data_IF_221325275097
#
_entry.id   IF_221325275097
#
_cell.length_a   1.000
_cell.length_b   1.000
_cell.length_c   1.000
_cell.angle_alpha   90.00
_cell.angle_beta   90.00
_cell.angle_gamma   90.00
#
_symmetry.space_group_name_H-M   'P 1'
#
loop_
_entity.id
_entity.type
_entity.pdbx_description
1 polymer ?
#
# COMPACT_ATOMS: atom_id res chain seq x y z
N UNK A 1 36.62 19.47 -21.84
CA UNK A 1 35.27 18.82 -21.37
C UNK A 1 35.22 18.84 -20.06
N UNK A 2 34.60 19.37 -19.16
CA UNK A 2 34.98 19.25 -18.00
C UNK A 2 33.97 18.17 -17.13
N UNK A 3 34.42 17.54 -16.77
CA UNK A 3 33.06 16.54 -15.26
C UNK A 3 32.77 16.96 -15.03
N UNK A 4 31.39 17.53 -14.34
CA UNK A 4 31.42 17.49 -12.76
C UNK A 4 30.69 16.53 -12.19
N UNK A 5 31.30 16.23 -10.93
CA UNK A 5 30.98 15.35 -10.09
C UNK A 5 30.24 16.21 -9.12
N UNK A 6 28.86 15.41 -8.80
CA UNK A 6 28.30 15.84 -7.62
C UNK A 6 28.26 14.74 -6.47
N UNK A 7 28.66 14.65 -5.58
CA UNK A 7 28.84 13.94 -4.22
C UNK A 7 27.43 14.86 -3.51
N UNK A 8 26.83 13.67 -3.44
CA UNK A 8 25.59 13.80 -2.40
C UNK A 8 26.01 13.32 -0.97
N UNK A 9 26.44 14.14 0.02
CA UNK A 9 26.88 13.59 1.77
C UNK A 9 25.96 14.82 2.21
N UNK A 10 24.96 14.26 3.23
CA UNK A 10 24.74 15.63 4.20
C UNK A 10 23.13 14.97 4.24
N UNK A 11 22.50 14.09 4.07
CA UNK A 11 21.05 14.38 4.85
C UNK A 11 20.90 13.20 5.99
N UNK A 12 21.79 12.65 6.72
CA UNK A 12 21.73 12.26 7.91
C UNK A 12 21.54 12.42 9.36
N UNK A 13 22.12 13.67 9.50
CA UNK A 13 22.58 14.85 10.63
C UNK A 13 21.28 15.13 11.49
N UNK A 14 20.45 15.77 10.46
CA UNK A 14 18.94 16.32 10.99
C UNK A 14 17.87 15.43 12.07
N UNK A 15 17.90 14.18 11.87
CA UNK A 15 16.55 13.57 12.28
C UNK A 15 17.72 12.95 13.60
N UNK A 16 18.58 12.93 13.85
CA UNK A 16 19.26 12.12 15.15
C UNK A 16 18.87 13.36 16.43
N UNK A 17 19.36 14.83 16.27
CA UNK A 17 18.97 15.46 17.41
C UNK A 17 18.02 15.60 18.04
N UNK A 18 16.55 15.70 17.18
CA UNK A 18 14.94 15.63 17.44
C UNK A 18 14.92 14.44 18.23
N UNK A 19 15.30 13.24 17.89
CA UNK A 19 15.50 11.97 18.76
C UNK A 19 16.04 12.35 20.05
N UNK A 20 17.22 12.53 20.50
CA UNK A 20 17.59 13.13 21.76
C UNK A 20 17.05 14.04 22.58
N UNK A 21 16.18 15.15 22.29
CA UNK A 21 15.60 16.40 22.61
C UNK A 21 14.13 15.41 23.38
N UNK A 22 13.47 14.76 22.25
CA UNK A 22 12.30 14.16 22.88
C UNK A 22 12.60 13.13 23.78
N UNK A 23 13.25 12.34 23.97
CA UNK A 23 13.99 11.22 24.98
C UNK A 23 14.55 11.86 26.55
N UNK A 24 15.19 12.45 25.91
CA UNK A 24 15.95 13.21 27.71
C UNK A 24 14.39 14.47 28.07
N UNK A 25 13.84 14.19 28.82
CA UNK A 25 12.82 15.03 29.43
C UNK A 25 13.05 16.39 30.30
N UNK A 26 12.69 17.50 29.59
CA UNK A 26 13.09 18.22 30.25
C UNK A 26 12.29 18.43 31.32
N UNK A 27 13.54 18.77 32.61
CA UNK A 27 13.29 19.49 33.82
C UNK A 27 14.66 20.62 33.72
N UNK A 28 14.17 21.52 33.99
CA UNK A 28 15.01 22.89 33.99
C UNK A 28 13.69 23.49 34.56
N UNK A 29 14.16 24.06 35.83
CA UNK A 29 13.62 25.53 36.37
C UNK A 29 12.93 25.68 37.05
N UNK A 30 13.70 25.75 38.72
CA UNK A 30 13.76 27.34 39.10
C UNK A 30 14.64 26.63 41.02
N UNK A 31 14.95 27.57 41.26
CA UNK A 31 15.80 28.15 42.35
C UNK A 31 15.09 28.62 44.24
N UNK A 32 15.73 27.47 45.57
CA UNK A 32 15.96 28.73 46.24
C UNK A 32 14.43 28.30 46.90
N UNK A 33 14.44 28.07 48.45
CA UNK A 33 14.47 28.00 49.63
C UNK A 33 13.64 29.57 50.27
N UNK A 34 12.78 29.49 51.45
CA UNK A 34 12.75 28.95 52.90
C UNK A 34 11.59 28.94 53.21
N UNK A 35 11.07 28.10 54.21
CA UNK A 35 10.54 28.94 55.67
C UNK A 35 9.22 28.20 56.21
N UNK A 36 8.79 27.31 57.07
CA UNK A 36 7.53 27.19 58.04
C UNK A 36 6.38 26.33 57.40
N UNK A 37 5.81 25.45 58.15
CA UNK A 37 4.55 24.56 58.99
C UNK A 37 3.26 24.86 58.26
N UNK A 38 2.39 23.72 58.53
CA UNK A 38 0.90 24.01 58.48
C UNK A 38 -0.14 22.46 57.74
N UNK A 39 0.34 21.74 58.53
CA UNK A 39 -0.77 20.45 58.24
C UNK A 39 -1.88 20.77 57.52
N UNK A 40 -2.42 20.56 56.66
CA UNK A 40 -4.04 19.69 56.27
C UNK A 40 -4.16 19.04 55.08
N UNK A 41 -5.06 17.78 55.17
CA UNK A 41 -5.54 16.78 54.48
C UNK A 41 -6.48 17.59 53.29
N UNK A 42 -5.76 17.86 52.09
CA UNK A 42 -7.13 17.47 51.11
C UNK A 42 -6.84 16.67 50.04
N UNK A 43 -7.71 15.95 50.24
CA UNK A 43 -7.89 14.90 49.27
C UNK A 43 -9.04 15.39 48.08
N UNK A 44 -7.28 15.50 46.83
CA UNK A 44 -8.00 15.78 45.30
C UNK A 44 -8.72 14.88 44.94
N UNK A 45 -9.41 13.68 44.66
CA UNK A 45 -9.90 13.43 43.47
C UNK A 45 -8.99 13.28 42.08
N UNK A 46 -7.97 12.89 41.71
CA UNK A 46 -7.37 13.18 40.16
C UNK A 46 -8.06 12.38 38.95
N UNK A 47 -9.24 12.60 38.31
CA UNK A 47 -9.21 11.94 37.39
C UNK A 47 -7.92 12.47 36.18
N UNK A 48 -7.27 11.98 36.14
CA UNK A 48 -6.41 12.04 35.31
C UNK A 48 -5.81 11.01 34.34
N UNK A 49 -6.77 10.50 33.64
CA UNK A 49 -7.49 9.62 32.72
C UNK A 49 -7.02 10.07 31.14
N UNK A 50 -7.22 10.90 30.61
CA UNK A 50 -7.16 11.70 29.31
C UNK A 50 -5.71 11.53 27.99
N UNK A 51 -4.54 12.04 28.81
CA UNK A 51 -3.67 12.35 28.00
C UNK A 51 -2.68 11.50 27.38
N UNK A 52 -2.58 10.45 28.59
CA UNK A 52 -2.07 9.11 28.37
C UNK A 52 -2.61 7.71 27.13
N UNK A 53 -3.56 7.82 27.16
CA UNK A 53 -4.76 7.07 26.38
C UNK A 53 -4.90 7.66 24.76
N UNK A 54 -4.55 9.23 25.14
CA UNK A 54 -4.58 9.93 23.56
C UNK A 54 -3.11 9.27 23.28
N UNK A 55 -1.95 9.38 23.73
CA UNK A 55 -0.74 9.73 22.90
C UNK A 55 -1.00 8.06 22.43
N UNK A 56 -0.97 7.20 23.25
CA UNK A 56 -1.08 5.64 23.20
C UNK A 56 -1.83 5.31 21.75
N UNK A 57 -3.01 5.93 22.02
CA UNK A 57 -3.94 5.65 20.57
C UNK A 57 -3.55 6.01 19.01
N UNK A 58 -2.67 7.64 18.87
CA UNK A 58 -1.71 8.19 18.31
C UNK A 58 -0.74 7.33 17.80
N UNK A 59 -0.29 6.79 18.70
CA UNK A 59 1.02 5.85 18.42
C UNK A 59 0.83 5.06 17.99
N UNK A 60 0.07 3.78 18.60
CA UNK A 60 -0.66 2.59 17.81
C UNK A 60 -1.49 2.89 16.18
N UNK A 61 -1.55 4.15 15.87
CA UNK A 61 -2.04 4.54 14.77
C UNK A 61 -0.94 4.52 13.41
N UNK A 62 -0.20 5.07 14.41
CA UNK A 62 1.27 5.34 13.64
C UNK A 62 2.07 4.30 13.34
N UNK A 63 2.09 3.52 14.59
CA UNK A 63 2.40 2.10 13.86
C UNK A 63 2.09 0.93 13.10
N UNK A 64 0.31 1.11 13.03
CA UNK A 64 -0.61 0.22 11.73
C UNK A 64 -0.11 1.06 10.42
N UNK A 65 0.02 2.88 10.19
CA UNK A 65 0.12 3.02 8.80
C UNK A 65 1.33 2.72 8.70
N UNK A 66 2.77 2.77 9.09
CA UNK A 66 4.28 2.20 9.37
C UNK A 66 4.38 0.29 8.83
N UNK A 67 3.14 -0.17 9.39
CA UNK A 67 3.00 -1.65 8.89
C UNK A 67 1.66 -1.24 7.62
N UNK A 68 2.09 -0.87 6.66
CA UNK A 68 1.59 -1.11 5.19
C UNK A 68 -0.04 -0.68 5.43
N UNK A 69 -0.35 0.00 6.49
CA UNK A 69 -1.54 -0.03 6.73
C UNK A 69 -2.57 -0.93 7.19
N UNK A 70 -2.19 -2.02 6.88
CA UNK A 70 -2.91 -3.45 6.84
C UNK A 70 -2.35 -3.97 8.03
N UNK A 71 -1.17 -4.04 8.49
CA UNK A 71 -0.62 -5.14 9.92
C UNK A 71 -0.34 -6.11 9.10
N UNK A 72 -0.47 -6.90 7.53
CA UNK A 72 -0.70 -8.05 7.23
C UNK A 72 0.75 -8.05 6.48
N UNK A 73 0.85 -8.77 6.17
CA UNK A 73 2.32 -9.61 5.13
C UNK A 73 1.32 -9.11 3.58
N UNK A 74 2.23 -8.62 2.73
CA UNK A 74 1.97 -8.81 1.36
C UNK A 74 2.58 -9.90 0.50
N UNK A 75 1.99 -10.75 0.12
CA UNK A 75 2.52 -11.94 -0.79
C UNK A 75 3.16 -11.41 -2.38
N UNK A 76 2.06 -10.41 -2.77
CA UNK A 76 2.35 -10.22 -3.86
C UNK A 76 3.47 -8.70 -4.12
N UNK A 77 3.82 -8.47 -3.04
CA UNK A 77 4.82 -7.18 -3.44
C UNK A 77 5.91 -7.70 -4.33
N UNK A 78 6.16 -6.42 -5.32
CA UNK A 78 7.33 -6.78 -6.10
C UNK A 78 8.70 -6.84 -5.63
N UNK A 79 9.04 -5.89 -4.48
CA UNK A 79 10.09 -5.38 -3.72
C UNK A 79 10.38 -6.97 -2.70
N UNK A 80 9.32 -8.01 -2.25
CA UNK A 80 9.30 -8.77 -1.39
C UNK A 80 9.59 -10.15 -2.32
N UNK A 81 9.56 -10.23 -4.14
CA UNK A 81 9.44 -11.35 -5.18
C UNK A 81 8.54 -11.67 -5.77
N UNK A 82 7.00 -11.04 -5.80
CA UNK A 82 5.99 -11.19 -6.21
C UNK A 82 6.21 -10.71 -7.70
N UNK A 83 5.64 -10.88 -8.68
CA UNK A 83 5.65 -10.73 -10.15
C UNK A 83 4.56 -10.74 -10.84
N UNK A 84 4.79 -9.95 -11.53
CA UNK A 84 3.45 -10.16 -13.17
C UNK A 84 3.92 -11.09 -14.10
N UNK A 85 2.80 -12.19 -14.03
CA UNK A 85 3.46 -13.23 -15.36
C UNK A 85 2.83 -12.95 -16.37
N UNK A 86 1.50 -12.18 -16.23
CA UNK A 86 0.56 -12.21 -17.59
C UNK A 86 -0.33 -11.02 -17.58
N UNK A 87 -0.94 -10.40 -18.68
CA UNK A 87 -2.09 -9.08 -18.44
C UNK A 87 -3.16 -10.24 -19.32
N UNK A 88 -3.28 -11.33 -19.78
CA UNK A 88 -3.83 -12.13 -21.38
C UNK A 88 -4.25 -10.80 -22.22
N UNK A 89 -5.82 -10.47 -22.26
CA UNK A 89 -6.11 -9.81 -23.33
C UNK A 89 -5.84 -8.03 -22.84
N UNK A 90 -5.48 -8.18 -21.87
CA UNK A 90 -5.74 -6.80 -21.22
C UNK A 90 -4.66 -5.59 -21.97
N UNK A 91 -5.63 -4.82 -22.44
CA UNK A 91 -4.25 -3.57 -23.53
C UNK A 91 -4.58 -2.64 -22.61
N UNK A 92 -3.21 -1.93 -22.34
CA UNK A 92 -2.29 0.09 -21.74
C UNK A 92 -3.13 0.42 -22.14
N UNK A 93 -3.99 1.15 -21.62
CA UNK A 93 -4.01 2.73 -21.75
C UNK A 93 -2.96 3.78 -21.85
N UNK A 94 -2.85 3.95 -22.62
CA UNK A 94 -1.67 5.38 -22.82
C UNK A 94 -2.10 6.64 -23.20
N UNK A 95 -1.98 7.77 -22.19
CA UNK A 95 -2.51 8.84 -22.66
C UNK A 95 -1.98 9.73 -23.54
N UNK A 96 -2.93 9.86 -24.79
CA UNK A 96 -2.06 11.10 -25.82
C UNK A 96 -1.27 12.02 -25.61
N UNK A 97 -1.67 12.77 -24.42
CA UNK A 97 -0.60 14.17 -24.12
C UNK A 97 0.78 13.72 -23.55
N UNK A 98 1.42 12.49 -23.47
CA UNK A 98 2.50 12.16 -22.65
C UNK A 98 3.78 12.83 -23.48
N UNK A 99 3.63 12.79 -24.85
CA UNK A 99 4.50 13.20 -25.75
C UNK A 99 5.51 13.89 -25.52
N UNK A 100 6.37 14.00 -24.51
CA UNK A 100 7.42 14.92 -24.64
C UNK A 100 8.26 14.65 -25.40
N UNK A 101 8.89 15.06 -26.75
CA UNK A 101 10.07 15.04 -27.59
C UNK A 101 11.04 15.57 -27.34
N UNK A 102 12.11 15.39 -27.20
CA UNK A 102 13.61 16.13 -27.43
C UNK A 102 14.27 15.58 -28.78
N UNK A 103 14.30 16.97 -29.80
CA UNK A 103 15.13 16.48 -30.63
C UNK A 103 14.52 15.07 -31.61
N UNK A 104 13.13 15.05 -31.93
CA UNK A 104 12.35 14.20 -32.61
C UNK A 104 12.26 12.91 -31.43
N UNK A 105 13.05 12.72 -30.57
CA UNK A 105 12.66 11.45 -29.67
C UNK A 105 12.03 11.50 -28.42
N UNK A 106 11.24 10.75 -28.22
CA UNK A 106 10.37 10.09 -26.90
C UNK A 106 11.12 10.61 -25.73
N UNK A 107 10.84 11.53 -25.08
CA UNK A 107 11.94 11.41 -23.47
C UNK A 107 11.14 10.84 -22.55
N UNK A 108 9.70 11.70 -22.51
CA UNK A 108 9.15 10.80 -21.73
C UNK A 108 8.68 9.58 -21.37
N UNK A 109 9.07 8.75 -20.26
CA UNK A 109 8.57 7.31 -19.92
C UNK A 109 7.16 7.36 -20.37
N UNK A 110 6.98 5.73 -21.10
CA UNK A 110 5.55 5.61 -21.19
C UNK A 110 4.63 4.94 -19.90
N UNK A 111 3.59 5.36 -19.88
CA UNK A 111 2.38 5.26 -18.90
C UNK A 111 2.99 3.78 -17.60
N UNK A 112 2.61 4.38 -16.45
CA UNK A 112 3.21 2.83 -15.25
C UNK A 112 2.57 1.44 -16.38
N UNK A 113 3.20 0.63 -16.58
CA UNK A 113 2.62 -0.73 -16.45
C UNK A 113 1.90 -1.31 -15.44
N UNK A 114 1.79 -2.61 -15.97
CA UNK A 114 0.69 -3.74 -14.63
C UNK A 114 2.08 -3.56 -13.63
N UNK A 115 2.92 -3.62 -13.54
CA UNK A 115 3.93 -3.90 -12.39
C UNK A 115 3.67 -2.80 -11.28
N UNK A 116 3.13 -1.85 -11.63
CA UNK A 116 2.57 -0.96 -11.10
C UNK A 116 1.48 -1.17 -9.68
N UNK A 117 0.82 -1.78 -9.91
CA UNK A 117 -0.25 -2.40 -9.03
C UNK A 117 0.36 -3.77 -7.95
N UNK A 118 1.63 -3.99 -8.06
CA UNK A 118 2.45 -4.73 -7.27
C UNK A 118 3.80 -3.78 -6.60
N UNK A 119 3.62 -2.10 -6.74
CA UNK A 119 4.58 -1.65 -6.18
C UNK A 119 3.68 -0.67 -5.34
N UNK A 120 4.72 -0.51 -4.00
CA UNK A 120 3.90 0.67 -3.03
C UNK A 120 3.04 1.57 -2.93
N UNK A 121 3.36 2.54 -4.41
CA UNK A 121 3.50 3.94 -4.96
C UNK A 121 1.84 4.40 -5.34
N UNK A 122 1.69 5.15 -4.88
CA UNK A 122 -0.42 5.55 -4.68
C UNK A 122 -0.07 6.96 -5.18
N UNK A 123 0.71 7.65 -5.42
CA UNK A 123 0.42 9.05 -6.28
C UNK A 123 -0.51 9.36 -7.32
N UNK A 124 -1.15 10.29 -7.72
CA UNK A 124 -1.94 10.65 -8.58
C UNK A 124 -1.06 9.74 -10.27
N UNK A 125 -2.13 9.49 -10.90
CA UNK A 125 -0.99 8.77 -11.90
C UNK A 125 -0.10 7.89 -12.06
N UNK A 126 0.10 7.33 -10.72
CA UNK A 126 0.76 6.10 -10.60
C UNK A 126 -0.19 4.88 -10.03
N UNK A 127 -0.92 4.76 -11.27
CA UNK A 127 -1.90 3.38 -11.57
C UNK A 127 -1.45 3.08 -12.92
N UNK A 128 -1.43 1.23 -13.00
CA UNK A 128 -1.65 0.57 -14.04
C UNK A 128 -3.34 1.19 -14.62
N UNK A 129 -3.15 2.15 -15.72
CA UNK A 129 -4.43 1.87 -16.52
C UNK A 129 -4.46 1.12 -17.49
N UNK A 130 -5.64 0.66 -18.12
CA UNK A 130 -6.38 -0.49 -19.54
C UNK A 130 -7.31 -0.02 -19.69
N UNK A 131 -7.48 -0.32 -21.30
CA UNK A 131 -8.36 0.19 -21.86
C UNK A 131 -9.74 -0.17 -21.75
N UNK A 132 -10.98 0.62 -21.60
CA UNK A 132 -12.21 0.31 -21.10
C UNK A 132 -12.53 -0.14 -19.48
N UNK A 133 -13.46 -1.17 -19.10
CA UNK A 133 -13.93 -1.40 -18.04
C UNK A 133 -13.45 -2.55 -17.34
N UNK A 134 -12.67 -3.30 -18.10
CA UNK A 134 -12.46 -5.05 -17.60
C UNK A 134 -10.78 -5.07 -18.22
N UNK A 135 -10.34 -5.78 -17.44
CA UNK A 135 -9.28 -5.99 -17.45
C UNK A 135 -8.64 -6.94 -16.46
N UNK A 136 -7.63 -7.97 -17.27
CA UNK A 136 -6.78 -9.10 -15.89
C UNK A 136 -5.76 -8.87 -15.84
N UNK A 137 -5.00 -9.44 -14.81
CA UNK A 137 -3.54 -9.45 -14.42
C UNK A 137 -3.63 -11.10 -13.59
N UNK A 138 -2.50 -11.31 -14.18
CA UNK A 138 -1.79 -12.68 -13.35
C UNK A 138 -0.52 -12.44 -12.72
N UNK A 139 -1.07 -12.72 -11.26
CA UNK A 139 0.58 -12.43 -10.42
C UNK A 139 1.12 -13.37 -9.52
N UNK A 140 2.33 -13.59 -9.52
CA UNK A 140 2.97 -14.53 -8.80
C UNK A 140 3.41 -13.81 -7.47
N UNK A 141 3.20 -15.03 -6.39
CA UNK A 141 3.29 -14.47 -5.34
C UNK A 141 4.47 -15.15 -4.68
N UNK A 142 4.74 -14.70 -3.36
CA UNK A 142 6.46 -14.43 -3.08
C UNK A 142 6.87 -16.38 -2.80
N UNK A 143 5.50 -17.06 -2.65
CA UNK A 143 5.50 -18.54 -2.53
C UNK A 143 4.31 -19.14 -2.94
N UNK A 144 3.85 -20.40 -2.42
CA UNK A 144 2.61 -21.10 -2.21
C UNK A 144 2.15 -20.14 -0.94
N UNK A 145 0.89 -19.72 -0.86
CA UNK A 145 0.20 -18.86 -0.05
C UNK A 145 -1.07 -20.11 0.33
N UNK A 146 -1.44 -20.03 0.83
CA UNK A 146 -3.01 -19.56 2.04
C UNK A 146 -3.73 -18.61 1.77
N UNK A 147 -4.08 -18.52 0.99
CA UNK A 147 -5.17 -16.81 0.77
C UNK A 147 -5.85 -17.02 1.46
N UNK A 148 -6.13 -15.78 2.40
CA UNK A 148 -6.42 -15.61 3.27
C UNK A 148 -7.67 -13.92 3.29
N UNK A 149 -6.96 -13.09 2.44
CA UNK A 149 -7.83 -11.95 2.27
C UNK A 149 -6.73 -11.33 0.94
N UNK A 150 -7.70 -9.89 0.30
CA UNK A 150 -7.26 -9.45 -0.57
C UNK A 150 -7.33 -7.54 0.23
N UNK A 151 -6.11 -6.97 -0.13
CA UNK A 151 -6.43 -5.12 -0.17
C UNK A 151 -6.24 -4.64 -1.47
N UNK A 152 -7.36 -3.85 -1.94
CA UNK A 152 -7.49 -3.19 -2.89
C UNK A 152 -7.10 -1.23 -2.38
N UNK A 153 -6.46 -1.25 -3.23
CA UNK A 153 -5.97 0.57 -2.61
C UNK A 153 -6.34 1.35 -4.20
N UNK A 154 -7.20 2.71 -3.70
CA UNK A 154 -7.15 3.33 -5.09
C UNK A 154 -7.12 5.09 -3.90
N UNK A 155 -6.87 6.07 -5.03
CA UNK A 155 -6.34 7.62 -4.49
C UNK A 155 -7.37 8.14 -4.01
N UNK A 156 -7.71 8.52 -3.30
CA UNK A 156 -8.94 9.47 -2.91
C UNK A 156 -9.54 10.53 -3.42
N UNK A 157 -10.54 10.93 -3.46
CA UNK A 157 -11.16 12.40 -4.45
C UNK A 157 -10.49 13.40 -3.83
N UNK A 158 -10.36 13.77 -2.28
CA UNK A 158 -9.41 15.06 -2.25
C UNK A 158 -7.86 15.41 -2.85
N UNK A 159 -7.30 14.01 -3.40
CA UNK A 159 -5.89 14.42 -3.71
C UNK A 159 -6.23 13.84 -5.81
N UNK A 160 -7.23 13.32 -6.34
CA UNK A 160 -7.26 13.49 -7.31
C UNK A 160 -7.60 14.92 -7.71
N UNK A 161 -6.68 15.36 -9.16
CA UNK A 161 -6.99 16.57 -9.55
C UNK A 161 -8.12 17.16 -10.13
N UNK A 162 -9.18 16.16 -10.30
CA UNK A 162 -10.29 16.68 -11.06
C UNK A 162 -11.12 16.62 -9.92
N UNK A 163 -10.71 16.16 -8.36
CA UNK A 163 -11.78 14.98 -7.86
C UNK A 163 -12.85 14.10 -7.66
N UNK A 164 -12.53 13.75 -8.96
CA UNK A 164 -13.17 12.37 -9.33
C UNK A 164 -12.26 11.33 -9.26
N UNK A 165 -12.87 9.71 -9.31
CA UNK A 165 -12.40 8.73 -9.30
C UNK A 165 -12.53 7.90 -9.75
N UNK A 166 -13.75 8.13 -10.59
CA UNK A 166 -14.61 7.02 -11.42
C UNK A 166 -14.18 5.96 -12.17
N UNK A 167 -12.66 5.98 -12.54
CA UNK A 167 -11.75 5.13 -13.34
C UNK A 167 -11.41 4.39 -12.60
N UNK A 168 -11.83 4.06 -11.25
CA UNK A 168 -11.42 2.83 -10.12
C UNK A 168 -12.13 2.29 -10.84
N UNK A 169 -11.69 0.61 -9.91
CA UNK A 169 -12.10 -0.86 -10.45
C UNK A 169 -13.70 -0.59 -9.33
N UNK A 170 -14.75 -1.42 -9.78
CA UNK A 170 -15.47 -1.75 -9.65
C UNK A 170 -16.22 -2.92 -8.89
N UNK A 171 -16.81 -3.57 -9.96
CA UNK A 171 -16.32 -5.26 -9.64
C UNK A 171 -15.68 -5.62 -9.74
N UNK A 172 -14.78 -7.08 -9.57
CA UNK A 172 -13.57 -7.52 -9.58
C UNK A 172 -13.92 -8.94 -9.02
N UNK A 173 -12.64 -10.08 -9.98
CA UNK A 173 -12.59 -11.29 -9.08
C UNK A 173 -11.32 -12.06 -8.77
N UNK A 174 -11.31 -12.73 -7.93
CA UNK A 174 -9.88 -13.27 -6.95
C UNK A 174 -10.04 -14.82 -7.90
N UNK A 175 -8.88 -15.20 -8.87
CA UNK A 175 -8.99 -16.70 -8.50
C UNK A 175 -7.10 -17.09 -8.16
N UNK A 176 -7.51 -17.86 -7.59
CA UNK A 176 -6.02 -18.86 -7.03
C UNK A 176 -5.61 -20.04 -8.34
N UNK A 177 -4.87 -19.80 -9.01
CA UNK A 177 -4.42 -20.98 -9.96
C UNK A 177 -2.49 -21.69 -9.27
N UNK A 178 -2.33 -22.61 -10.28
CA UNK A 178 -1.23 -23.20 -9.75
C UNK A 178 -0.38 -22.97 -11.19
N UNK A 179 -1.01 -22.82 -12.11
CA UNK A 179 -0.04 -22.29 -13.66
C UNK A 179 -0.83 -21.25 -14.70
N UNK A 180 -0.20 -20.80 -15.33
CA UNK A 180 -0.47 -19.10 -16.36
C UNK A 180 -1.77 -20.35 -16.75
N UNK A 181 -1.82 -20.88 -17.59
CA UNK A 181 -2.99 -21.55 -18.21
C UNK A 181 -4.21 -21.85 -17.40
N UNK A 182 -4.17 -22.33 -16.46
CA UNK A 182 -5.29 -23.12 -15.52
C UNK A 182 -6.52 -21.86 -15.78
N UNK A 183 -8.17 -22.49 -15.37
CA UNK A 183 -9.03 -21.78 -15.13
C UNK A 183 -9.02 -21.35 -14.04
N UNK A 184 -8.98 -21.84 -12.90
CA UNK A 184 -8.21 -21.28 -11.72
C UNK A 184 -9.78 -21.98 -10.54
N UNK A 185 -9.41 -21.53 -8.98
CA UNK A 185 -10.34 -21.83 -8.21
C UNK A 185 -10.77 -20.45 -7.95
N UNK A 186 -12.15 -20.13 -7.73
CA UNK A 186 -12.85 -19.64 -7.40
C UNK A 186 -12.60 -18.60 -5.99
N UNK A 187 -11.89 -17.49 -5.36
CA UNK A 187 -11.28 -17.16 -4.19
C UNK A 187 -12.32 -15.82 -3.59
N UNK A 188 -12.82 -15.59 -4.79
CA UNK A 188 -14.21 -13.86 -4.26
C UNK A 188 -14.73 -13.27 -5.47
N UNK A 189 -15.15 -12.58 -5.29
CA UNK A 189 -15.87 -11.71 -6.40
C UNK A 189 -16.46 -10.62 -5.50
N UNK A 190 -16.09 -9.44 -5.68
CA UNK A 190 -16.14 -8.44 -4.65
C UNK A 190 -16.41 -6.88 -5.31
N UNK A 191 -16.66 -5.74 -4.58
CA UNK A 191 -17.07 -4.50 -5.22
C UNK A 191 -16.59 -3.74 -4.41
N UNK A 192 -15.74 -2.75 -5.57
CA UNK A 192 -14.78 -1.85 -4.48
C UNK A 192 -15.79 -0.30 -4.33
N UNK A 193 -15.80 -0.03 -3.06
CA UNK A 193 -16.92 1.13 -2.94
C UNK A 193 -16.03 2.55 -2.92
N UNK A 194 -16.48 3.11 -4.09
CA UNK A 194 -15.34 4.38 -4.07
C UNK A 194 -16.07 5.64 -3.36
N UNK A 195 -17.35 5.42 -2.35
CA UNK A 195 -17.22 6.68 -1.22
C UNK A 195 -17.07 5.63 0.00
N UNK A 196 -16.21 4.98 0.11
CA UNK A 196 -15.67 4.22 0.85
C UNK A 196 -14.47 4.26 1.78
N UNK A 197 -13.12 3.71 2.79
CA UNK A 197 -12.06 4.38 2.57
C UNK A 197 -11.08 3.76 1.15
N UNK A 198 -9.80 4.20 1.29
CA UNK A 198 -8.79 4.22 0.14
C UNK A 198 -8.46 3.40 -0.16
N UNK A 199 -8.45 2.68 1.04
CA UNK A 199 -7.49 0.98 1.20
C UNK A 199 -9.03 0.45 2.07
N UNK A 200 -9.26 -1.06 1.08
CA UNK A 200 -10.09 -1.92 0.88
C UNK A 200 -9.77 -3.26 1.38
N UNK A 201 -10.35 -3.67 2.71
CA UNK A 201 -9.82 -5.05 2.54
C UNK A 201 -10.75 -6.29 2.35
N UNK A 202 -10.94 -7.27 1.91
CA UNK A 202 -11.96 -8.59 1.38
C UNK A 202 -11.27 -9.32 2.25
N UNK A 203 -11.96 -10.37 2.52
CA UNK A 203 -11.66 -11.41 3.02
C UNK A 203 -12.49 -12.75 1.64
N UNK A 204 -11.18 -13.47 1.42
CA UNK A 204 -11.47 -14.49 0.53
C UNK A 204 -12.32 -15.80 0.89
N UNK A 205 -12.91 -16.74 0.00
CA UNK A 205 -14.14 -17.20 0.20
C UNK A 205 -12.64 -18.66 0.83
N UNK A 206 -13.81 -19.67 2.01
CA UNK A 206 -12.44 -20.62 2.78
C UNK A 206 -12.14 -21.48 2.03
N UNK A 207 -10.81 -21.30 1.46
CA UNK A 207 -10.21 -22.81 0.54
C UNK A 207 -9.52 -23.74 1.21
N UNK A 208 -8.81 -25.01 1.16
CA UNK A 208 -7.96 -25.80 1.47
C UNK A 208 -7.03 -25.76 0.92
N UNK A 209 -6.99 -25.17 0.05
CA UNK A 209 -5.36 -24.84 -0.81
C UNK A 209 -4.85 -23.53 -0.58
N UNK A 210 -3.10 -23.75 -0.91
CA UNK A 210 -2.25 -23.39 -1.47
C UNK A 210 -2.05 -22.90 -2.86
N UNK A 211 -2.18 -21.79 -3.32
CA UNK A 211 -1.72 -21.35 -4.26
C UNK A 211 -0.25 -20.25 -5.03
N UNK A 212 0.40 -20.38 -5.63
CA UNK A 212 2.06 -20.00 -6.03
C UNK A 212 1.56 -18.60 -6.86
N UNK A 213 -0.29 -18.79 -7.90
CA UNK A 213 -0.51 -17.92 -8.53
C UNK A 213 -1.95 -16.78 -8.25
N UNK A 214 -1.93 -16.02 -8.32
CA UNK A 214 -3.48 -15.57 -8.34
C UNK A 214 -4.04 -14.77 -9.67
N UNK A 215 -5.26 -14.83 -10.26
CA UNK A 215 -5.40 -13.89 -11.48
C UNK A 215 -6.54 -12.72 -10.51
N UNK A 216 -5.91 -11.49 -11.18
CA UNK A 216 -6.54 -10.25 -10.61
C UNK A 216 -7.30 -10.00 -11.97
N UNK A 217 -9.15 -10.02 -11.69
CA UNK A 217 -9.89 -9.43 -13.06
C UNK A 217 -10.89 -9.04 -12.27
N UNK A 218 -10.71 -7.68 -13.25
CA UNK A 218 -11.81 -6.36 -13.19
C UNK A 218 -12.80 -6.31 -14.35
N UNK A 219 -14.39 -6.21 -13.18
CA UNK A 219 -15.00 -6.83 -14.31
C UNK A 219 -15.66 -5.16 -15.31
N UNK A 220 -16.22 -4.54 -14.26
CA UNK A 220 -16.88 -3.23 -14.55
C UNK A 220 -15.49 -1.99 -13.38
N UNK A 221 -16.03 -0.69 -14.45
CA UNK A 221 -15.15 0.16 -13.31
C UNK A 221 -16.64 1.67 -12.81
N UNK A 222 -16.13 2.72 -12.07
CA UNK A 222 -17.12 3.65 -11.80
C UNK A 222 -17.70 4.25 -12.73
N UNK A 223 -17.72 3.87 -13.61
CA UNK A 223 -18.33 4.95 -14.82
C UNK A 223 -17.31 5.47 -15.90
N UNK A 224 -16.01 5.66 -15.90
CA UNK A 224 -15.25 6.19 -16.51
C UNK A 224 -14.93 5.28 -18.05
N UNK A 225 -15.71 6.04 -19.19
CA UNK A 225 -15.49 6.06 -20.44
C UNK A 225 -14.89 5.28 -20.92
N UNK A 226 -13.59 5.24 -20.83
CA UNK A 226 -12.39 5.25 -21.62
C UNK A 226 -11.09 4.31 -21.44
N UNK A 227 -10.83 4.28 -19.90
CA UNK A 227 -9.83 3.56 -19.47
C UNK A 227 -10.38 2.73 -17.76
N UNK A 228 -9.98 1.97 -17.33
CA UNK A 228 -9.85 2.02 -15.63
C UNK A 228 -8.47 1.82 -15.01
N UNK A 229 -8.11 2.66 -13.75
CA UNK A 229 -6.56 2.43 -13.33
C UNK A 229 -6.29 1.75 -11.79
N UNK A 230 -5.94 0.59 -11.63
CA UNK A 230 -5.73 0.27 -10.51
C UNK A 230 -4.26 0.67 -9.90
N UNK A 231 -4.30 1.09 -8.85
CA UNK A 231 -3.12 1.59 -7.68
C UNK A 231 -2.21 0.62 -7.34
N UNK A 232 -3.01 -0.24 -5.97
CA UNK A 232 -2.32 -1.50 -5.35
C UNK A 232 -3.68 -2.42 -4.91
N UNK A 233 -2.79 -3.69 -5.88
CA UNK A 233 -3.40 -5.00 -5.21
C UNK A 233 -2.62 -5.50 -4.00
N UNK A 234 -2.99 -6.00 -3.01
CA UNK A 234 -2.12 -6.56 -1.59
C UNK A 234 -2.77 -8.42 -1.58
N UNK A 235 -2.15 -9.15 -1.53
CA UNK A 235 -2.45 -10.42 -1.30
C UNK A 235 -1.96 -11.04 -0.17
N UNK A 236 -2.82 -11.44 0.76
CA UNK A 236 -2.47 -11.73 2.54
C UNK A 236 -2.94 -13.24 2.34
N UNK A 237 -2.45 -13.83 3.57
CA UNK A 237 -2.36 -15.54 3.44
C UNK A 237 -1.28 -15.72 5.06
N UNK A 238 -1.45 -17.27 4.50
CA UNK A 238 0.05 -17.74 5.55
C UNK A 238 0.78 -18.39 4.20
N UNK A 239 1.98 -18.42 4.15
CA UNK A 239 3.00 -19.66 3.55
C UNK A 239 2.42 -20.73 4.10
N UNK A 240 2.87 -21.53 2.72
CA UNK A 240 2.74 -22.91 2.82
C UNK A 240 3.95 -23.57 2.83
N UNK A 241 4.42 -24.32 4.12
CA UNK A 241 5.65 -25.04 4.66
C UNK A 241 6.61 -25.62 3.85
N UNK A 242 5.36 -26.43 2.75
CA UNK A 242 5.91 -27.71 1.69
C UNK A 242 7.22 -27.09 1.07
N UNK A 243 6.99 -26.00 0.69
CA UNK A 243 8.36 -25.47 0.11
C UNK A 243 9.55 -25.50 0.24
N UNK A 244 9.77 -25.78 1.74
CA UNK A 244 11.03 -25.63 1.85
C UNK A 244 12.44 -26.50 1.81
N UNK A 245 12.24 -27.68 0.93
CA UNK A 245 12.81 -28.75 0.99
C UNK A 245 13.92 -28.75 -0.41
N UNK A 246 13.80 -28.03 -0.93
CA UNK A 246 14.51 -27.88 -2.20
C UNK A 246 15.75 -27.40 -2.77
N UNK A 247 16.03 -26.34 -2.01
CA UNK A 247 17.52 -25.26 -2.63
C UNK A 247 18.01 -25.64 -2.13
N UNK A 248 18.86 -26.81 -1.26
CA UNK A 248 19.97 -27.13 -1.08
C UNK A 248 20.06 -28.07 -1.35
N UNK A 249 21.02 -28.36 -2.58
CA UNK A 249 22.06 -29.21 -3.46
C UNK A 249 22.91 -28.71 -4.72
#
# INVERSE_FOLDING_TARGET
MVFFYIEFSEVSDGIYEIREFMLRGGNGGAYLNRSSEGNTKKRCGNRGGGSRNVNDAVRKALEEYDADKTTRADFALESAGGTIVSVRDTEQYEPRSRSCTFFGLPICPSSNGPRQIIQPSILPGECWAFKGSTGTAIIKLLGRVHIDGISLEHISKTISPTGLIDTAPNEFVIMGLEEEEDEGDLLGSFTYDINGPTLQIYQVFPVDKSYPLIEFSVLSNHGHPLFTCVYRLRVHGTLDDTDHDDDDL
#
